data_IF_887800759196
#
_entry.id   IF_887800759196
#
_cell.length_a   1.000
_cell.length_b   1.000
_cell.length_c   1.000
_cell.angle_alpha   90.00
_cell.angle_beta   90.00
_cell.angle_gamma   90.00
#
_symmetry.space_group_name_H-M   'P 1'
#
loop_
_entity.id
_entity.type
_entity.pdbx_description
1 polymer ?
#
# COMPACT_ATOMS: atom_id res chain seq x y z
N UNK A 1 9.49 10.76 3.85
CA UNK A 1 8.69 10.76 2.38
C UNK A 1 8.10 9.42 1.74
N UNK A 2 8.92 8.26 2.09
CA UNK A 2 8.84 7.28 1.66
C UNK A 2 7.82 6.37 1.78
N UNK A 3 7.58 6.36 3.62
CA UNK A 3 6.23 5.94 3.95
C UNK A 3 4.93 6.82 3.31
N UNK A 4 4.84 7.90 3.13
CA UNK A 4 3.49 8.52 2.56
C UNK A 4 3.31 8.10 2.19
N UNK A 5 4.15 7.57 0.74
CA UNK A 5 4.16 7.00 -1.00
C UNK A 5 3.93 5.55 -0.66
N UNK A 6 4.85 4.80 -0.07
CA UNK A 6 4.42 3.22 0.18
C UNK A 6 2.81 3.14 0.78
N UNK A 7 2.50 4.22 1.38
CA UNK A 7 1.39 3.76 2.31
C UNK A 7 -0.11 4.51 1.18
N UNK A 8 0.13 5.12 0.50
CA UNK A 8 -0.72 5.46 -1.18
C UNK A 8 -0.54 4.12 -1.77
N UNK A 9 0.57 3.65 -2.32
CA UNK A 9 0.46 2.82 -3.00
C UNK A 9 0.15 1.90 -2.78
N UNK A 10 0.04 1.21 -1.40
CA UNK A 10 -0.53 0.44 -0.68
C UNK A 10 -1.76 0.37 -0.85
N UNK A 11 -2.40 1.70 -0.44
CA UNK A 11 -3.74 1.75 -0.70
C UNK A 11 -4.76 2.01 -2.22
N UNK A 12 -3.79 1.88 -3.42
CA UNK A 12 -3.84 1.88 -4.70
C UNK A 12 -4.00 0.55 -4.93
N UNK A 13 -3.30 -0.39 -4.58
CA UNK A 13 -3.12 -1.43 -5.07
C UNK A 13 -4.09 -2.27 -4.18
N UNK A 14 -4.64 -2.01 -2.89
CA UNK A 14 -6.27 -2.39 -2.32
C UNK A 14 -7.12 -2.56 -2.97
N UNK A 15 -7.28 -1.24 -3.74
CA UNK A 15 -8.19 -1.11 -4.69
C UNK A 15 -7.98 -2.03 -5.68
N UNK A 16 -7.47 -2.00 -6.44
CA UNK A 16 -6.77 -3.85 -7.13
C UNK A 16 -7.04 -4.83 -6.52
N UNK A 17 -6.80 -5.38 -5.31
CA UNK A 17 -7.45 -6.44 -4.47
C UNK A 17 -9.02 -6.38 -4.44
N UNK A 18 -9.32 -5.18 -4.13
CA UNK A 18 -11.33 -5.24 -3.80
C UNK A 18 -11.76 -5.42 -5.28
N UNK A 19 -11.40 -4.76 -6.33
CA UNK A 19 -12.16 -4.88 -7.66
C UNK A 19 -11.54 -6.85 -8.10
N UNK A 20 -11.20 -7.39 -7.39
CA UNK A 20 -10.69 -8.86 -7.81
C UNK A 20 -11.76 -9.45 -7.05
N UNK A 21 -11.94 -9.36 -5.68
CA UNK A 21 -13.14 -9.77 -5.01
C UNK A 21 -14.14 -9.40 -5.03
N UNK A 22 -15.07 -8.38 -5.16
CA UNK A 22 -16.22 -7.72 -5.62
C UNK A 22 -16.66 -8.45 -7.15
N UNK A 23 -15.97 -9.31 -8.28
CA UNK A 23 -16.37 -9.95 -9.20
C UNK A 23 -17.48 -10.92 -9.14
N UNK A 24 -17.10 -11.24 -7.53
CA UNK A 24 -18.39 -12.52 -6.98
C UNK A 24 -19.68 -11.83 -6.13
N UNK A 25 -19.39 -10.75 -6.29
CA UNK A 25 -20.81 -10.06 -5.51
C UNK A 25 -21.19 -8.72 -6.04
N UNK A 26 -22.13 -8.93 -7.13
CA UNK A 26 -23.30 -7.51 -7.25
C UNK A 26 -21.55 -6.04 -8.41
N UNK A 27 -22.22 -6.48 -9.23
CA UNK A 27 -21.37 -5.55 -10.53
C UNK A 27 -22.09 -4.25 -10.59
N UNK A 28 -23.07 -3.80 -10.00
CA UNK A 28 -23.82 -2.65 -10.18
C UNK A 28 -23.21 -0.86 -9.33
N UNK A 29 -22.42 -1.36 -8.39
CA UNK A 29 -22.65 0.01 -7.55
C UNK A 29 -21.26 0.37 -7.50
N UNK A 30 -20.08 -0.17 -8.33
CA UNK A 30 -18.53 0.15 -8.22
C UNK A 30 -18.37 1.23 -9.23
N UNK A 31 -18.12 2.24 -8.98
CA UNK A 31 -17.67 3.26 -9.80
C UNK A 31 -16.69 2.93 -10.57
N UNK A 32 -16.57 2.09 -11.88
CA UNK A 32 -15.72 2.17 -12.87
C UNK A 32 -15.23 3.50 -13.48
N UNK A 33 -14.18 4.24 -13.49
CA UNK A 33 -13.54 4.84 -13.97
C UNK A 33 -13.25 4.72 -15.34
N UNK A 34 -13.62 5.39 -16.60
CA UNK A 34 -13.87 5.52 -17.94
C UNK A 34 -11.86 4.94 -18.76
N UNK A 35 -11.13 4.88 -17.62
CA UNK A 35 -9.80 3.89 -17.98
C UNK A 35 -9.09 3.31 -16.94
N UNK A 36 -9.77 2.64 -16.22
CA UNK A 36 -9.68 1.38 -15.49
C UNK A 36 -9.30 0.45 -16.14
N UNK A 37 -8.07 -0.64 -16.15
CA UNK A 37 -7.04 -0.41 -15.04
C UNK A 37 -5.64 0.29 -15.33
N UNK A 38 -6.04 0.63 -16.61
CA UNK A 38 -4.23 1.91 -16.81
C UNK A 38 -3.70 2.35 -15.74
N UNK A 39 -4.81 3.56 -15.60
CA UNK A 39 -4.59 4.76 -14.71
C UNK A 39 -3.83 3.99 -13.13
N UNK A 40 -4.52 3.07 -12.54
CA UNK A 40 -3.58 2.44 -11.59
C UNK A 40 -2.28 1.66 -11.40
N UNK A 41 -2.58 1.04 -12.92
CA UNK A 41 -0.94 0.19 -13.03
C UNK A 41 0.07 1.31 -13.27
N UNK A 42 0.04 2.21 -14.07
CA UNK A 42 1.09 3.40 -14.03
C UNK A 42 1.22 4.04 -12.53
N UNK A 43 0.11 4.07 -11.98
CA UNK A 43 0.45 5.11 -10.52
C UNK A 43 1.62 3.90 -9.70
N UNK A 44 0.88 2.70 -9.65
CA UNK A 44 1.80 1.30 -8.59
C UNK A 44 3.37 1.51 -9.58
N UNK A 45 3.65 1.25 -10.55
CA UNK A 45 4.99 1.74 -11.56
C UNK A 45 5.58 2.69 -11.31
N UNK A 46 4.97 3.94 -11.62
CA UNK A 46 5.84 5.19 -10.90
C UNK A 46 6.47 5.25 -9.23
N UNK A 47 5.17 4.75 -8.32
CA UNK A 47 5.65 4.63 -6.94
C UNK A 47 6.73 3.43 -6.95
N UNK A 48 6.88 2.39 -7.74
CA UNK A 48 7.69 1.36 -7.47
C UNK A 48 9.13 2.22 -8.16
N UNK A 49 9.12 2.94 -8.39
CA UNK A 49 10.06 3.49 -9.74
C UNK A 49 11.15 4.24 -8.38
N UNK A 50 10.05 5.37 -7.92
CA UNK A 50 10.59 6.30 -7.35
C UNK A 50 11.12 5.62 -5.83
N UNK A 51 10.60 4.79 -5.62
CA UNK A 51 10.87 4.04 -3.73
C UNK A 51 12.05 3.53 -4.58
N UNK A 52 12.54 2.66 -5.53
CA UNK A 52 13.76 2.15 -6.06
C UNK A 52 14.98 3.51 -6.40
N UNK A 53 13.98 4.46 -6.76
CA UNK A 53 15.16 5.72 -7.12
C UNK A 53 15.75 6.54 -5.80
N UNK A 54 14.77 6.25 -4.33
CA UNK A 54 15.02 7.30 -3.15
C UNK A 54 15.67 5.64 -2.57
N UNK A 55 15.57 4.77 -2.71
CA UNK A 55 16.62 3.67 -1.70
C UNK A 55 18.23 3.96 -2.31
N UNK A 56 18.30 4.14 -3.86
CA UNK A 56 19.55 4.27 -4.44
C UNK A 56 20.55 5.57 -4.18
N UNK A 57 19.62 6.81 -4.32
CA UNK A 57 19.97 7.67 -4.01
C UNK A 57 20.56 8.48 -2.88
N UNK A 58 19.98 7.89 -1.95
CA UNK A 58 19.73 8.07 -0.29
C UNK A 58 19.87 6.56 1.10
N UNK A 59 20.59 6.06 1.16
CA UNK A 59 20.62 4.98 2.03
C UNK A 59 19.81 5.28 3.04
N UNK A 60 20.25 6.19 3.91
CA UNK A 60 19.74 6.55 5.16
C UNK A 60 18.15 6.55 4.83
N UNK A 61 17.48 6.56 3.74
CA UNK A 61 16.14 6.94 4.00
C UNK A 61 15.50 5.43 3.95
N UNK A 62 16.28 4.63 3.68
CA UNK A 62 15.53 3.42 3.20
C UNK A 62 15.84 2.89 4.95
N UNK A 63 16.62 2.93 5.93
CA UNK A 63 16.95 2.55 7.15
C UNK A 63 15.42 3.33 7.78
N UNK A 64 15.87 4.58 7.58
CA UNK A 64 14.06 5.15 8.66
C UNK A 64 12.95 4.26 8.03
N UNK A 65 12.63 4.54 6.72
CA UNK A 65 11.42 3.44 7.07
C UNK A 65 11.20 2.02 6.75
N UNK A 66 12.44 1.12 6.97
CA UNK A 66 12.80 -0.23 7.90
C UNK A 66 12.22 -0.32 9.07
N UNK A 67 12.96 0.77 9.99
CA UNK A 67 12.74 1.02 11.17
C UNK A 67 11.19 1.29 12.02
N UNK A 68 10.41 2.28 10.95
CA UNK A 68 9.15 2.82 10.80
C UNK A 68 8.20 1.51 10.63
N UNK A 69 8.58 0.79 9.47
CA UNK A 69 7.86 -0.45 9.40
C UNK A 69 7.77 -1.31 10.50
N UNK A 70 9.08 -1.71 10.75
CA UNK A 70 9.06 -3.26 11.91
C UNK A 70 8.43 -1.91 12.99
N UNK A 71 8.55 -0.61 13.77
CA UNK A 71 7.69 -0.05 14.81
C UNK A 71 6.60 -0.31 14.48
N UNK A 72 5.56 -0.25 13.80
CA UNK A 72 4.46 -0.06 13.05
C UNK A 72 3.85 -1.92 13.29
N UNK A 73 5.01 -2.86 12.80
CA UNK A 73 4.23 -4.13 12.92
C UNK A 73 4.73 -4.22 14.50
N UNK A 74 5.62 -3.89 15.37
CA UNK A 74 5.89 -3.98 16.25
C UNK A 74 4.37 -3.61 17.39
N UNK A 75 3.67 -2.61 17.07
CA UNK A 75 2.53 -2.12 17.80
C UNK A 75 1.53 -2.68 17.22
N UNK A 76 1.28 -3.27 16.34
CA UNK A 76 0.13 -4.16 15.77
C UNK A 76 -0.07 -5.24 16.28
N UNK A 77 1.78 -6.03 16.45
CA UNK A 77 1.79 -7.48 17.21
C UNK A 77 1.36 -7.16 18.74
N UNK A 78 1.46 -6.34 19.40
CA UNK A 78 1.62 -5.61 20.77
C UNK A 78 0.15 -5.37 20.90
N UNK A 79 -1.04 -4.41 19.92
CA UNK A 79 -1.99 -4.61 20.19
C UNK A 79 -3.36 -5.88 19.38
N UNK A 80 -2.86 -6.75 18.88
CA UNK A 80 -3.30 -8.02 18.22
C UNK A 80 -3.36 -8.44 19.44
N UNK A 81 -2.05 -9.05 20.42
CA UNK A 81 -1.72 -9.89 21.68
C UNK A 81 -2.69 -8.99 22.67
N UNK A 82 -3.40 -8.33 22.90
CA UNK A 82 -4.08 -7.26 23.65
C UNK A 82 -5.51 -7.91 23.81
N UNK A 83 -5.83 -7.44 22.48
CA UNK A 83 -7.26 -7.43 21.90
C UNK A 83 -7.99 -9.13 21.25
N UNK A 84 -6.90 -10.02 21.41
CA UNK A 84 -6.87 -11.22 21.37
C UNK A 84 -7.48 -12.16 22.98
N UNK A 85 -6.77 -11.45 23.97
CA UNK A 85 -7.09 -11.97 25.55
C UNK A 85 -7.61 -11.54 26.24
N UNK A 86 -8.60 -10.93 25.74
CA UNK A 86 -10.29 -10.21 26.44
C UNK A 86 -11.22 -11.34 25.58
#
# INVERSE_FOLDING_TARGET
MILDSLGMAASAATLFYLRRNASSQDSSHIYAMRFYPFVPVLFIMAYLFVCVSCIYLYPQYGLIAAIVFIGLIGIYHLLKKRISNE
#
